data_IF_785797696786
#
_entry.id   IF_785797696786
#
_cell.length_a   1.000
_cell.length_b   1.000
_cell.length_c   1.000
_cell.angle_alpha   90.00
_cell.angle_beta   90.00
_cell.angle_gamma   90.00
#
_symmetry.space_group_name_H-M   'P 1'
#
loop_
_entity.id
_entity.type
_entity.pdbx_description
1 polymer ?
#
# COMPACT_ATOMS: atom_id res chain seq x y z
N UNK A 1 10.58 -10.46 -9.66
CA UNK A 1 10.99 -11.09 -7.68
C UNK A 1 8.88 -10.95 -7.48
N UNK A 2 8.65 -12.27 -7.31
CA UNK A 2 6.98 -12.74 -6.84
C UNK A 2 6.64 -11.55 -5.86
N UNK A 3 5.36 -11.04 -6.32
CA UNK A 3 4.63 -9.45 -6.12
C UNK A 3 2.74 -9.57 -6.42
N UNK A 4 2.31 -9.29 -5.63
CA UNK A 4 0.92 -8.68 -5.37
C UNK A 4 0.33 -7.67 -5.54
N UNK A 5 -0.45 -7.39 -6.18
CA UNK A 5 -1.22 -5.52 -5.80
C UNK A 5 -2.06 -5.84 -5.40
N UNK A 6 -2.67 -4.95 -4.36
CA UNK A 6 -3.76 -4.82 -3.68
C UNK A 6 -4.28 -3.34 -3.51
N UNK A 7 -5.33 -3.30 -3.38
CA UNK A 7 -6.18 -1.85 -2.72
C UNK A 7 -5.89 -1.74 -1.67
N UNK A 8 -5.15 -1.26 -0.64
CA UNK A 8 -5.29 -0.87 1.14
C UNK A 8 -5.07 0.51 1.48
N UNK A 9 -6.29 0.50 2.36
CA UNK A 9 -6.38 2.20 2.85
C UNK A 9 -4.91 2.49 3.65
N UNK A 10 -4.32 3.39 3.41
CA UNK A 10 -3.27 3.85 4.14
C UNK A 10 -2.90 5.37 4.76
N UNK A 11 -2.35 5.61 5.38
CA UNK A 11 -1.54 7.51 5.12
C UNK A 11 -0.55 7.35 3.89
N UNK A 12 -0.17 8.97 4.26
CA UNK A 12 0.93 9.28 3.21
C UNK A 12 2.16 8.62 4.69
N UNK A 13 3.54 8.31 4.03
CA UNK A 13 4.52 7.74 4.99
C UNK A 13 5.27 8.74 4.30
N UNK A 14 5.32 9.65 5.32
CA UNK A 14 6.64 10.90 4.78
C UNK A 14 8.23 10.77 5.34
N UNK A 15 8.36 9.86 6.54
CA UNK A 15 9.52 9.57 7.32
C UNK A 15 9.36 8.15 8.10
N UNK A 16 10.34 7.15 7.83
CA UNK A 16 10.84 5.90 8.70
C UNK A 16 10.46 6.17 10.48
N UNK A 17 10.68 7.47 10.87
CA UNK A 17 10.73 8.06 12.01
C UNK A 17 8.93 7.91 12.37
N UNK A 18 7.51 7.91 11.64
CA UNK A 18 6.66 7.97 12.16
C UNK A 18 5.69 9.22 12.32
N UNK A 19 4.69 8.92 12.88
CA UNK A 19 3.74 10.12 13.58
C UNK A 19 4.08 10.16 15.13
N UNK A 20 4.80 9.45 15.61
CA UNK A 20 5.31 9.80 16.90
C UNK A 20 5.85 10.56 17.06
N UNK A 21 6.55 10.32 16.11
CA UNK A 21 8.15 11.50 15.98
C UNK A 21 7.73 12.78 14.62
N UNK A 22 7.00 12.31 14.32
CA UNK A 22 7.29 13.14 12.79
C UNK A 22 5.78 14.22 12.72
N UNK A 23 5.85 15.09 12.69
CA UNK A 23 4.74 16.27 12.95
C UNK A 23 4.23 16.24 11.27
N UNK A 24 4.35 15.92 10.08
CA UNK A 24 3.63 16.13 8.65
C UNK A 24 3.11 14.20 8.65
N UNK A 25 4.09 13.39 9.49
CA UNK A 25 3.02 11.80 9.27
C UNK A 25 2.05 11.80 10.44
N UNK A 26 2.23 13.01 11.58
CA UNK A 26 1.33 12.78 12.33
C UNK A 26 -0.12 13.78 11.52
N UNK A 27 -0.03 14.77 10.70
CA UNK A 27 -1.21 15.36 10.08
C UNK A 27 -1.47 13.74 8.63
N UNK A 28 -0.55 13.23 7.93
CA UNK A 28 -1.01 12.19 7.51
C UNK A 28 -1.74 11.11 7.89
N UNK A 29 -1.98 11.05 9.18
CA UNK A 29 -2.87 9.70 9.68
C UNK A 29 -3.92 10.20 9.76
N UNK A 30 -4.25 11.58 9.72
CA UNK A 30 -5.55 12.57 9.70
C UNK A 30 -6.54 12.03 8.20
N UNK A 31 -5.57 11.94 7.04
CA UNK A 31 -6.46 11.78 5.63
C UNK A 31 -5.56 10.42 4.97
N UNK A 32 -6.52 9.14 5.38
CA UNK A 32 -6.35 7.85 5.01
C UNK A 32 -7.09 7.79 3.33
N UNK A 33 -6.17 8.06 2.87
CA UNK A 33 -6.34 7.37 1.08
C UNK A 33 -6.50 5.79 0.56
N UNK A 34 -7.16 5.46 -0.12
CA UNK A 34 -7.20 4.20 -0.51
C UNK A 34 -5.90 4.52 -2.02
N UNK A 35 -5.04 3.33 -1.51
CA UNK A 35 -3.64 3.24 -2.14
C UNK A 35 -4.03 1.75 -3.19
N UNK A 36 -3.74 2.08 -4.05
CA UNK A 36 -3.11 0.67 -5.35
C UNK A 36 -1.28 0.36 -4.53
N UNK A 37 -1.62 -0.74 -4.32
CA UNK A 37 0.41 -0.76 -3.39
C UNK A 37 0.15 -2.13 -4.58
N UNK A 38 2.01 -2.33 -4.43
CA UNK A 38 2.45 -3.73 -5.03
C UNK A 38 3.20 -3.85 -4.00
N UNK A 39 2.97 -5.18 -3.43
CA UNK A 39 3.67 -5.51 -2.33
C UNK A 39 4.31 -6.77 -2.83
N UNK A 40 5.69 -6.83 -2.12
CA UNK A 40 6.85 -7.62 -2.90
C UNK A 40 6.71 -9.13 -2.08
N UNK A 41 6.75 -10.58 -2.34
CA UNK A 41 6.49 -11.49 -1.42
C UNK A 41 8.08 -11.78 -1.37
N UNK A 42 9.07 -11.48 -1.50
CA UNK A 42 10.66 -11.55 -1.04
C UNK A 42 11.43 -10.48 -0.97
N UNK A 43 12.12 -10.27 0.17
CA UNK A 43 12.91 -8.80 0.56
C UNK A 43 13.80 -9.00 -0.56
N UNK A 44 13.87 -7.51 -1.41
CA UNK A 44 15.00 -6.94 -2.03
C UNK A 44 16.20 -6.57 -0.88
N UNK A 45 17.39 -5.93 -2.40
CA UNK A 45 18.01 -5.23 -1.88
C UNK A 45 18.29 -3.82 -1.72
N UNK A 46 17.20 -3.22 -1.95
CA UNK A 46 16.28 -1.68 -1.25
C UNK A 46 15.70 -1.24 -0.55
N UNK A 47 16.22 -0.95 0.32
CA UNK A 47 15.14 -0.13 1.64
C UNK A 47 13.65 0.48 1.15
N UNK A 48 12.89 -0.12 1.17
CA UNK A 48 11.27 0.25 1.08
C UNK A 48 10.72 0.23 1.80
N UNK A 49 9.44 1.00 2.55
CA UNK A 49 8.38 0.38 3.75
C UNK A 49 8.15 -0.97 3.39
N UNK A 50 7.78 -1.45 4.67
CA UNK A 50 7.13 -2.62 4.79
C UNK A 50 5.27 -2.58 5.71
N UNK A 51 4.36 -3.42 4.81
CA UNK A 51 3.09 -3.25 4.96
C UNK A 51 2.69 -4.82 5.46
N UNK A 52 1.92 -4.89 5.92
CA UNK A 52 1.01 -6.12 6.39
C UNK A 52 0.05 -6.24 5.37
N UNK A 53 -0.21 -7.25 4.65
CA UNK A 53 -0.88 -7.58 3.74
C UNK A 53 -1.91 -9.26 4.08
N UNK A 54 -3.03 -9.52 4.22
CA UNK A 54 -3.47 -10.17 4.10
C UNK A 54 -4.11 -10.98 2.81
N UNK A 55 -3.56 -12.39 2.54
CA UNK A 55 -3.49 -13.43 1.01
C UNK A 55 -4.02 -14.63 1.64
N UNK A 56 -5.41 -14.93 0.91
CA UNK A 56 -6.29 -15.67 1.29
C UNK A 56 -6.77 -15.70 3.46
N UNK A 57 -6.00 -16.83 4.09
CA UNK A 57 -5.68 -17.21 5.48
C UNK A 57 -4.44 -16.35 6.24
N UNK A 58 -3.92 -16.53 4.94
CA UNK A 58 -2.71 -16.03 5.56
C UNK A 58 -1.49 -14.58 5.24
N UNK A 59 -1.22 -13.86 6.99
CA UNK A 59 -0.46 -12.90 6.71
C UNK A 59 0.38 -12.80 6.36
N UNK A 60 0.94 -11.99 5.30
CA UNK A 60 2.12 -11.80 5.58
C UNK A 60 2.95 -10.16 5.21
N UNK A 61 4.26 -9.96 5.44
CA UNK A 61 5.10 -8.45 5.56
C UNK A 61 5.84 -8.48 4.38
N UNK A 62 5.17 -7.71 4.06
CA UNK A 62 6.16 -7.54 2.60
C UNK A 62 6.48 -6.12 2.48
N UNK A 63 8.12 -5.84 1.51
CA UNK A 63 8.42 -4.46 1.41
C UNK A 63 7.39 -3.98 0.14
N UNK A 64 6.97 -2.74 0.39
CA UNK A 64 5.73 -2.30 -0.88
C UNK A 64 5.90 -1.37 -2.08
N UNK A 65 5.50 -0.57 -3.08
CA UNK A 65 5.65 0.41 -3.39
C UNK A 65 4.55 0.95 -4.03
N UNK A 66 4.32 2.18 -3.70
CA UNK A 66 2.71 2.90 -4.10
C UNK A 66 2.48 3.09 -5.19
N UNK A 67 1.71 2.69 -5.98
CA UNK A 67 1.47 2.58 -7.29
C UNK A 67 0.75 4.39 -7.72
N UNK A 68 0.07 3.96 -6.85
CA UNK A 68 -0.87 5.19 -7.14
C UNK A 68 -2.49 5.61 -6.01
N UNK A 69 -3.12 6.70 -5.73
CA UNK A 69 -3.70 7.12 -4.71
C UNK A 69 -4.97 7.61 -4.94
N UNK A 70 -5.91 7.32 -4.12
CA UNK A 70 -7.42 7.21 -4.72
C UNK A 70 -8.08 7.85 -3.70
N UNK A 71 -8.82 8.96 -3.54
CA UNK A 71 -10.11 9.27 -2.73
C UNK A 71 -10.77 8.17 -2.17
N UNK A 72 -10.94 7.58 -2.73
CA UNK A 72 -12.39 6.51 -3.09
C UNK A 72 -12.16 5.15 -3.64
N UNK A 73 -12.20 4.06 -3.05
CA UNK A 73 -12.04 2.10 -3.09
C UNK A 73 -12.65 2.10 -4.70
N UNK A 74 -13.88 3.18 -5.01
CA UNK A 74 -14.63 2.87 -6.06
C UNK A 74 -13.22 3.02 -7.54
N UNK A 75 -12.79 4.47 -7.49
CA UNK A 75 -11.81 5.11 -8.06
C UNK A 75 -10.50 4.02 -8.32
N UNK A 76 -10.10 3.64 -7.20
CA UNK A 76 -9.14 2.63 -7.28
C UNK A 76 -9.41 1.32 -8.05
N UNK A 77 -10.58 1.03 -7.92
CA UNK A 77 -10.80 -0.43 -8.85
C UNK A 77 -11.21 -0.57 -10.26
N UNK A 78 -11.61 1.14 -10.35
CA UNK A 78 -11.86 1.15 -11.72
C UNK A 78 -10.66 1.68 -12.64
N UNK A 79 -9.96 1.92 -11.60
CA UNK A 79 -8.61 2.23 -12.70
C UNK A 79 -7.55 1.39 -12.88
N UNK A 80 -7.55 0.04 -11.43
CA UNK A 80 -7.35 -1.12 -11.81
C UNK A 80 -7.74 -2.32 -13.45
N UNK A 81 -9.19 -1.67 -13.80
CA UNK A 81 -9.81 -2.44 -14.43
C UNK A 81 -9.34 -1.97 -15.65
N UNK A 82 -9.67 -0.54 -15.81
CA UNK A 82 -9.24 0.01 -17.25
C UNK A 82 -7.97 0.02 -17.48
N UNK A 83 -6.89 -0.44 -16.85
CA UNK A 83 -5.11 -0.75 -17.06
C UNK A 83 -4.80 -2.18 -16.89
N UNK A 84 -6.31 -3.41 -16.94
CA UNK A 84 -5.74 -4.44 -17.06
C UNK A 84 -4.96 -4.99 -15.58
N UNK A 85 -5.38 -4.44 -14.36
CA UNK A 85 -4.22 -4.55 -13.32
C UNK A 85 -4.65 -5.73 -12.28
N UNK A 86 -4.41 -6.74 -12.25
CA UNK A 86 -5.10 -7.90 -11.38
C UNK A 86 -4.70 -7.76 -10.15
N UNK A 87 -5.77 -7.54 -8.82
CA UNK A 87 -5.70 -7.15 -8.09
C UNK A 87 -6.03 -8.39 -7.19
N UNK A 88 -5.43 -8.87 -6.29
CA UNK A 88 -5.86 -9.55 -5.27
C UNK A 88 -6.88 -9.22 -4.30
N UNK A 89 -7.98 -9.38 -4.11
CA UNK A 89 -9.20 -8.78 -3.48
C UNK A 89 -8.78 -9.61 -1.65
N UNK A 90 -9.10 -9.03 -0.55
CA UNK A 90 -9.05 -9.80 0.74
C UNK A 90 -10.36 -10.69 0.92
#
# INVERSE_FOLDING_TARGET
MESIKIIKKMPEIHCARGPKWCEKCREAIKNIDFCLIKVYLKPGNVARPMTEVYVGCRRIYGEYDVIKRFASKKDAKQYAIDHGIDISFE
#
